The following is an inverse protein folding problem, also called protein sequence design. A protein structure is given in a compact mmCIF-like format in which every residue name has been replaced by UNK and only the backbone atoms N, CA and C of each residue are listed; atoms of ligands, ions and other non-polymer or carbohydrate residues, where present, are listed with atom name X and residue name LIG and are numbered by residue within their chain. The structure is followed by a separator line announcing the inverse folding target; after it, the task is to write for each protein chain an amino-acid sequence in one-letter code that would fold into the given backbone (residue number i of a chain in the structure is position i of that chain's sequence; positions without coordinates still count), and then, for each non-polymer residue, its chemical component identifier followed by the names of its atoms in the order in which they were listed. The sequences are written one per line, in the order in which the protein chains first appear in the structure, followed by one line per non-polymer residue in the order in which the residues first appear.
data_IF_526128156812
#
_entry.id   IF_526128156812
#
_cell.length_a   1.000
_cell.length_b   1.000
_cell.length_c   1.000
_cell.angle_alpha   90.00
_cell.angle_beta   90.00
_cell.angle_gamma   90.00
#
_symmetry.space_group_name_H-M   'P 1'
#
loop_
_entity.id
_entity.type
_entity.pdbx_description
1 polymer ?
#
# COMPACT_ATOMS: atom_id res chain seq x y z
N UNK A 1 -10.96 7.11 -10.72
CA UNK A 1 -10.20 6.74 -9.11
C UNK A 1 -9.41 6.05 -9.43
N UNK A 2 -7.99 6.24 -8.93
CA UNK A 2 -6.45 5.75 -8.74
C UNK A 2 -6.16 4.89 -7.71
N UNK A 3 -5.33 3.87 -8.39
CA UNK A 3 -5.34 3.04 -7.64
C UNK A 3 -3.72 2.13 -7.70
N UNK A 4 -3.17 1.66 -6.40
CA UNK A 4 -2.28 1.49 -5.96
C UNK A 4 -1.45 0.76 -4.96
N UNK A 5 -0.76 -0.11 -5.60
CA UNK A 5 -0.13 -1.61 -4.89
C UNK A 5 0.46 -1.26 -3.57
N UNK A 6 0.52 -2.46 -2.67
CA UNK A 6 1.61 -2.31 -1.64
C UNK A 6 3.30 -2.73 -1.28
N UNK A 7 3.75 -3.17 -0.80
CA UNK A 7 5.17 -2.86 -0.27
C UNK A 7 5.83 -4.39 -1.61
N UNK A 8 6.35 -3.67 -2.37
CA UNK A 8 7.07 -4.69 -3.05
C UNK A 8 6.34 -5.28 -4.36
N UNK A 9 4.73 -5.08 -4.04
CA UNK A 9 3.96 -5.58 -5.56
C UNK A 9 4.22 -4.64 -6.50
N UNK A 10 3.19 -5.46 -7.54
CA UNK A 10 2.83 -4.91 -8.90
C UNK A 10 1.10 -4.52 -8.79
N UNK A 11 0.60 -4.27 -10.01
CA UNK A 11 -0.73 -4.04 -9.86
C UNK A 11 -1.17 -5.39 -10.36
N UNK A 12 -0.37 -6.41 -10.71
CA UNK A 12 -1.40 -7.76 -11.09
C UNK A 12 -1.62 -8.54 -9.70
N UNK A 13 -1.01 -8.19 -8.65
CA UNK A 13 -1.22 -8.79 -7.37
C UNK A 13 -2.45 -8.69 -6.78
N UNK A 14 -3.74 -8.96 -7.40
CA UNK A 14 -5.29 -9.16 -6.23
C UNK A 14 -5.76 -7.43 -6.52
N UNK A 15 -5.38 -6.79 -7.23
CA UNK A 15 -5.83 -4.85 -7.40
C UNK A 15 -6.98 -5.15 -8.68
N UNK A 16 -6.59 -6.46 -9.74
CA UNK A 16 -7.38 -6.35 -11.27
C UNK A 16 -9.00 -6.75 -10.41
N UNK A 17 -8.99 -7.64 -9.38
CA UNK A 17 -10.22 -8.05 -8.54
C UNK A 17 -11.21 -6.54 -7.91
N UNK A 18 -10.72 -5.72 -7.35
CA UNK A 18 -10.90 -4.42 -7.00
C UNK A 18 -11.51 -3.75 -7.71
N UNK A 19 -10.80 -3.40 -8.89
CA UNK A 19 -11.04 -2.32 -9.95
C UNK A 19 -11.74 -2.53 -10.89
N UNK A 20 -12.09 -4.16 -11.18
CA UNK A 20 -12.99 -4.93 -11.62
C UNK A 20 -15.04 -3.98 -11.27
N UNK A 21 -14.84 -3.98 -9.70
CA UNK A 21 -16.04 -4.29 -9.21
C UNK A 21 -16.58 -2.76 -9.00
N UNK A 22 -14.92 -2.06 -8.97
CA UNK A 22 -15.25 -0.28 -8.71
C UNK A 22 -15.95 0.13 -10.26
N UNK A 23 -15.44 -0.44 -11.37
CA UNK A 23 -15.78 -0.53 -12.94
C UNK A 23 -16.99 -0.62 -13.11
N UNK A 24 -17.62 -2.06 -12.52
CA UNK A 24 -18.68 -2.48 -12.61
C UNK A 24 -19.99 -1.55 -11.98
N UNK A 25 -19.38 -0.37 -10.68
CA UNK A 25 -20.14 0.21 -10.29
C UNK A 25 -20.36 1.62 -10.64
N UNK A 26 -19.64 2.06 -12.00
CA UNK A 26 -19.54 3.39 -12.78
C UNK A 26 -18.54 4.22 -12.80
N UNK A 27 -17.37 3.71 -11.72
CA UNK A 27 -15.85 4.17 -11.85
C UNK A 27 -15.40 3.99 -12.85
N UNK A 28 -14.73 5.30 -13.26
CA UNK A 28 -13.31 5.01 -14.27
C UNK A 28 -12.23 4.39 -13.32
N UNK A 29 -11.08 3.53 -13.44
CA UNK A 29 -10.32 3.20 -12.83
C UNK A 29 -9.18 2.95 -13.42
N UNK A 30 -7.78 3.64 -12.72
CA UNK A 30 -6.70 3.68 -12.97
C UNK A 30 -5.96 3.14 -12.32
N UNK A 31 -5.02 1.83 -12.74
CA UNK A 31 -4.43 0.95 -11.85
C UNK A 31 -2.88 1.35 -11.97
N UNK A 32 -2.12 1.16 -11.44
CA UNK A 32 -0.45 1.72 -12.13
C UNK A 32 0.60 0.78 -10.65
N UNK A 33 1.55 0.74 -11.93
CA UNK A 33 2.66 0.11 -11.13
C UNK A 33 3.81 1.36 -11.04
N UNK A 34 4.09 1.81 -9.79
CA UNK A 34 5.91 2.48 -9.20
C UNK A 34 6.69 2.19 -10.14
N UNK A 35 7.59 3.02 -10.45
CA UNK A 35 8.54 2.91 -11.18
C UNK A 35 9.75 2.11 -10.31
N UNK A 36 10.11 1.34 -11.45
CA UNK A 36 11.30 0.31 -11.30
C UNK A 36 10.33 -1.32 -10.53
N UNK A 37 9.30 -1.21 -10.62
CA UNK A 37 8.29 -2.31 -10.25
C UNK A 37 7.12 -2.86 -11.78
N UNK A 38 6.61 -3.80 -11.90
CA UNK A 38 6.12 -4.43 -12.78
C UNK A 38 6.41 -4.11 -13.70
N UNK A 39 5.56 -3.89 -15.16
CA UNK A 39 5.36 -3.19 -16.01
C UNK A 39 5.80 -1.79 -16.10
N UNK A 40 5.68 -1.49 -15.31
CA UNK A 40 6.74 0.28 -15.42
C UNK A 40 8.48 0.21 -15.34
N UNK A 41 8.82 1.29 -16.33
CA UNK A 41 10.00 1.40 -16.62
C UNK A 41 11.18 1.72 -14.78
N UNK A 42 12.34 2.07 -14.96
CA UNK A 42 13.10 2.45 -13.87
C UNK A 42 14.41 1.02 -14.06
N UNK A 43 15.35 1.49 -13.87
CA UNK A 43 16.87 1.02 -13.66
C UNK A 43 17.59 1.34 -12.49
N UNK A 44 17.87 0.44 -11.46
CA UNK A 44 17.91 -0.91 -11.25
C UNK A 44 16.44 -1.50 -11.09
N UNK A 45 16.21 -2.57 -11.21
CA UNK A 45 14.81 -2.99 -11.11
C UNK A 45 14.78 -2.56 -9.05
N UNK A 46 13.39 -3.36 -8.80
CA UNK A 46 13.05 -3.25 -7.82
C UNK A 46 13.76 -2.72 -6.69
N UNK A 47 13.70 -1.11 -6.98
CA UNK A 47 14.51 -0.20 -6.31
C UNK A 47 13.48 1.13 -5.62
N UNK A 48 13.05 0.62 -4.80
CA UNK A 48 11.49 1.33 -4.23
C UNK A 48 11.90 2.77 -3.57
N UNK A 49 11.71 3.13 -3.40
CA UNK A 49 12.16 4.61 -3.03
C UNK A 49 10.64 5.03 -2.46
N UNK A 50 10.34 5.31 -1.39
CA UNK A 50 9.09 6.25 -0.12
C UNK A 50 8.45 7.96 -1.04
N UNK A 51 9.83 8.40 -1.18
CA UNK A 51 9.89 9.47 -1.55
C UNK A 51 9.16 9.37 -3.61
N UNK A 52 10.39 8.69 -3.89
CA UNK A 52 9.46 8.24 -5.48
C UNK A 52 8.21 7.90 -6.38
N UNK A 53 7.89 7.14 -4.64
CA UNK A 53 6.45 6.02 -4.92
C UNK A 53 5.95 7.25 -4.57
N UNK A 54 5.95 8.14 -4.06
CA UNK A 54 4.46 9.35 -3.91
C UNK A 54 4.50 10.02 -4.92
N UNK A 55 5.53 10.61 -5.80
CA UNK A 55 5.72 11.42 -6.62
C UNK A 55 5.20 10.78 -8.00
N UNK A 56 5.03 8.96 -7.97
CA UNK A 56 4.16 8.34 -9.10
C UNK A 56 2.46 8.51 -8.52
N UNK A 57 2.08 8.43 -7.53
CA UNK A 57 0.89 9.02 -6.83
C UNK A 57 0.34 10.43 -7.76
N UNK A 58 1.37 11.49 -7.32
CA UNK A 58 0.80 12.65 -8.05
C UNK A 58 1.12 12.81 -9.72
N UNK A 59 1.83 11.66 -10.09
CA UNK A 59 1.97 11.51 -11.84
C UNK A 59 0.87 11.27 -12.15
N UNK A 60 0.38 9.82 -11.82
CA UNK A 60 -0.94 9.06 -11.88
C UNK A 60 -2.40 9.88 -11.84
N UNK A 61 -2.01 10.64 -10.43
CA UNK A 61 -3.32 11.51 -10.30
C UNK A 61 -3.80 12.79 -11.63
N UNK A 62 -2.36 13.44 -11.71
CA UNK A 62 -2.51 14.20 -12.84
C UNK A 62 -2.79 13.79 -14.49
N UNK A 63 -2.43 12.80 -14.57
CA UNK A 63 -2.47 11.74 -15.58
C UNK A 63 -4.02 11.13 -15.86
N UNK A 64 -4.80 10.99 -14.20
CA UNK A 64 -6.04 10.97 -14.26
C UNK A 64 -7.02 11.90 -15.00
N UNK A 65 -6.45 12.97 -14.70
CA UNK A 65 -7.04 14.26 -15.12
C UNK A 65 -7.25 14.85 -16.30
N UNK A 66 -6.51 14.22 -16.93
CA UNK A 66 -6.40 14.81 -18.64
C UNK A 66 -7.52 13.50 -19.43
N UNK A 67 -7.17 12.73 -18.85
CA UNK A 67 -8.53 11.77 -19.51
C UNK A 67 -9.67 12.22 -19.63
N UNK A 68 -9.91 11.60 -21.51
CA UNK A 68 -11.73 12.06 -21.64
C UNK A 68 -12.57 11.70 -20.91
N UNK A 69 -13.64 12.69 -20.27
CA UNK A 69 -14.39 11.77 -19.71
C UNK A 69 -14.50 11.49 -18.08
N UNK A 70 -13.16 11.75 -17.35
CA UNK A 70 -13.31 11.87 -15.96
C UNK A 70 -13.10 13.42 -15.34
N UNK A 71 -14.45 13.62 -14.47
CA UNK A 71 -14.36 14.72 -13.79
C UNK A 71 -12.98 14.58 -12.63
N UNK A 72 -12.18 15.99 -13.31
CA UNK A 72 -10.85 16.39 -12.66
C UNK A 72 -11.30 16.62 -11.04
N UNK A 73 -12.49 17.00 -10.12
CA UNK A 73 -12.53 17.26 -9.19
C UNK A 73 -13.16 16.34 -8.73
N UNK A 74 -13.42 15.00 -9.06
CA UNK A 74 -14.19 13.74 -8.24
C UNK A 74 -13.15 12.93 -8.67
N UNK A 75 -11.65 13.00 -7.85
CA UNK A 75 -10.59 11.65 -7.99
C UNK A 75 -10.64 11.05 -7.13
N UNK A 76 -10.88 9.94 -6.90
CA UNK A 76 -10.47 9.18 -5.32
C UNK A 76 -9.23 8.56 -5.79
N UNK A 77 -8.53 8.21 -4.26
CA UNK A 77 -7.29 7.40 -4.57
C UNK A 77 -7.69 5.85 -3.13
N UNK A 78 -7.52 4.91 -3.88
CA UNK A 78 -7.59 3.74 -3.64
C UNK A 78 -6.12 2.89 -3.26
N UNK A 79 -5.42 3.11 -2.18
CA UNK A 79 -4.23 2.11 -1.69
C UNK A 79 -4.45 1.06 -0.71
N UNK A 80 -3.55 0.05 -0.91
CA UNK A 80 -3.54 -0.89 0.16
C UNK A 80 -2.26 -1.54 0.26
N UNK A 81 -2.43 -1.59 2.15
CA UNK A 81 -1.41 -1.64 2.68
C UNK A 81 0.11 -0.46 2.88
N UNK A 82 1.25 -0.84 2.20
CA UNK A 82 2.29 0.42 1.70
C UNK A 82 1.38 1.19 0.68
N UNK A 83 0.73 1.15 -0.19
CA UNK A 83 -0.21 1.76 -0.89
C UNK A 83 -0.87 2.92 -0.11
N UNK A 84 -1.76 2.07 0.61
CA UNK A 84 -2.60 2.76 1.55
C UNK A 84 -2.14 3.80 2.62
N UNK A 85 -1.05 3.80 2.86
CA UNK A 85 -0.35 4.57 3.64
C UNK A 85 0.18 6.02 2.70
N UNK A 86 0.75 5.04 1.53
CA UNK A 86 0.92 6.46 0.64
C UNK A 86 0.04 7.14 -0.05
N UNK A 87 -1.82 6.73 0.08
CA UNK A 87 -2.57 7.92 -0.53
C UNK A 87 -3.07 8.36 1.04
N UNK A 88 -2.41 8.12 2.37
CA UNK A 88 -2.72 9.20 3.44
C UNK A 88 -1.67 9.90 3.77
N UNK A 89 -0.76 9.81 2.89
CA UNK A 89 0.47 10.92 2.42
C UNK A 89 -0.03 11.76 1.51
N UNK A 90 -0.34 11.53 0.58
CA UNK A 90 -0.06 12.38 -0.83
C UNK A 90 -1.69 12.82 -1.21
N UNK A 91 -2.87 12.48 -0.46
CA UNK A 91 -4.36 13.19 -0.97
C UNK A 91 -4.30 14.69 0.83
N UNK A 92 -3.43 15.00 1.03
CA UNK A 92 -3.53 16.50 2.13
C UNK A 92 -3.01 17.54 1.06
N UNK A 93 -2.15 16.62 0.06
CA UNK A 93 -1.66 17.93 -0.82
C UNK A 93 -1.88 18.60 -1.70
N UNK A 94 -3.68 18.00 -1.84
CA UNK A 94 -4.37 17.55 -2.96
C UNK A 94 -6.24 18.19 -2.91
N UNK A 95 -6.42 19.25 -2.95
CA UNK A 95 -7.60 19.51 -2.59
C UNK A 95 -8.87 19.11 -3.13
N UNK A 96 -8.49 18.60 -4.30
CA UNK A 96 -9.31 18.19 -5.33
C UNK A 96 -9.61 16.41 -5.04
N UNK A 97 -9.14 16.04 -4.21
CA UNK A 97 -9.04 14.34 -3.79
C UNK A 97 -10.97 14.25 -3.03
N UNK A 98 -11.72 13.46 -3.70
CA UNK A 98 -12.69 13.63 -3.45
C UNK A 98 -13.06 12.40 -2.34
N UNK A 99 -12.29 11.64 -1.96
CA UNK A 99 -12.08 10.49 -1.47
C UNK A 99 -11.13 9.50 -1.17
N UNK A 100 -11.03 9.14 -0.43
CA UNK A 100 -9.61 8.24 -0.09
C UNK A 100 -10.28 6.61 -0.01
N UNK A 101 -9.62 5.74 0.21
CA UNK A 101 -9.81 4.24 0.89
C UNK A 101 -8.22 3.91 1.01
N UNK A 102 -8.23 3.77 2.09
CA UNK A 102 -6.97 3.41 2.92
C UNK A 102 -6.90 1.70 3.58
N UNK A 103 -7.11 0.77 2.41
CA UNK A 103 -7.46 -0.74 2.51
C UNK A 103 -5.79 -1.44 3.63
N UNK A 104 -5.61 -2.09 4.96
CA UNK A 104 -4.97 -2.07 5.89
C UNK A 104 -3.54 -1.63 5.90
N UNK A 105 -3.52 -0.10 6.07
CA UNK A 105 -2.71 0.53 5.44
C UNK A 105 -1.64 0.77 6.43
N UNK A 106 -0.69 0.51 5.83
CA UNK A 106 0.65 0.96 6.53
C UNK A 106 0.98 2.16 7.18
N UNK A 107 0.38 2.59 8.66
CA UNK A 107 0.18 3.56 8.79
C UNK A 107 1.81 3.90 10.01
N UNK A 108 2.48 3.47 10.30
CA UNK A 108 3.83 3.86 10.95
C UNK A 108 5.27 2.42 10.99
N UNK A 109 6.07 2.80 10.47
CA UNK A 109 6.87 2.07 10.51
C UNK A 109 7.86 1.85 11.68
N UNK A 110 8.06 2.52 13.04
CA UNK A 110 7.79 1.59 13.80
C UNK A 110 7.06 0.93 14.56
N UNK A 111 5.89 0.96 14.27
CA UNK A 111 4.81 -0.12 14.63
C UNK A 111 5.34 -1.05 13.88
N UNK A 112 4.68 -1.28 12.77
CA UNK A 112 5.45 -2.37 12.17
C UNK A 112 6.53 -3.30 12.39
N UNK A 113 7.70 -2.60 12.66
CA UNK A 113 9.33 -2.83 13.12
C UNK A 113 9.04 -3.58 14.49
N UNK A 114 8.40 -3.10 15.34
CA UNK A 114 7.67 -4.12 16.87
C UNK A 114 7.17 -4.89 16.58
N UNK A 115 6.14 -5.08 15.71
CA UNK A 115 5.09 -6.16 15.59
C UNK A 115 6.32 -7.17 14.65
N UNK A 116 7.34 -7.02 13.97
CA UNK A 116 7.83 -7.60 13.41
C UNK A 116 9.01 -8.86 14.03
N UNK A 117 8.95 -8.07 15.58
CA UNK A 117 10.06 -8.09 16.29
C UNK A 117 11.34 -8.36 16.13
N UNK A 118 12.56 -7.70 17.34
CA UNK A 118 13.35 -7.51 17.25
C UNK A 118 14.52 -8.34 16.34
N UNK A 119 14.56 -9.50 16.36
CA UNK A 119 15.16 -10.58 15.74
C UNK A 119 14.95 -10.23 13.70
N UNK A 120 14.35 -10.19 13.26
CA UNK A 120 13.54 -9.84 12.22
C UNK A 120 14.38 -8.07 12.02
N UNK A 121 14.21 -7.51 12.78
CA UNK A 121 14.63 -6.21 12.79
C UNK A 121 15.95 -5.65 12.64
N UNK A 122 16.58 -6.72 13.49
CA UNK A 122 18.38 -6.26 13.50
C UNK A 122 18.77 -6.95 11.99
N UNK A 123 18.45 -8.20 11.89
CA UNK A 123 18.80 -8.70 10.32
C UNK A 123 18.30 -8.10 9.25
N UNK A 124 17.31 -7.09 9.22
CA UNK A 124 16.50 -6.37 7.99
C UNK A 124 17.71 -5.32 8.23
N UNK A 125 17.71 -4.51 9.18
CA UNK A 125 18.74 -3.69 9.80
C UNK A 125 20.03 -3.35 8.88
N UNK A 126 20.55 -5.01 9.14
CA UNK A 126 22.00 -5.00 8.41
C UNK A 126 22.29 -5.37 7.12
N UNK A 127 21.49 -5.95 6.75
CA UNK A 127 21.49 -6.06 5.15
C UNK A 127 21.31 -4.52 4.47
N UNK A 128 20.16 -3.61 5.13
CA UNK A 128 19.83 -2.36 4.77
C UNK A 128 21.16 -1.63 5.19
N UNK A 129 21.97 -1.53 5.66
CA UNK A 129 23.65 -0.44 6.34
C UNK A 129 24.21 -1.49 5.03
N UNK A 130 24.30 -2.40 4.96
CA UNK A 130 25.39 -2.89 3.56
C UNK A 130 25.16 -2.86 2.14
N UNK A 131 23.35 -2.18 2.10
CA UNK A 131 22.99 -1.76 0.48
C UNK A 131 23.10 -0.57 0.86
N UNK A 132 23.08 -0.02 1.64
CA UNK A 132 23.39 1.74 1.87
C UNK A 132 24.82 1.96 1.38
N UNK A 133 25.86 1.35 2.56
CA UNK A 133 27.24 1.57 1.74
C UNK A 133 27.83 1.03 0.40
N UNK A 134 26.97 -0.69 -0.06
CA UNK A 134 28.00 -0.49 -1.03
C UNK A 134 27.06 -0.85 -2.12
N UNK A 135 25.55 -0.49 -2.40
CA UNK A 135 24.93 -0.29 -3.16
C UNK A 135 25.75 0.50 -4.42
N UNK A 136 25.77 1.72 -4.04
CA UNK A 136 26.38 2.74 -5.01
C UNK A 136 27.81 2.37 -5.55
N UNK A 137 28.54 1.85 -5.17
CA UNK A 137 29.87 1.46 -5.49
C UNK A 137 29.53 0.28 -6.71
N UNK A 138 28.53 -0.94 -6.56
CA UNK A 138 28.52 -2.50 -7.08
C UNK A 138 27.50 -2.14 -8.23
N UNK A 139 26.79 -0.65 -7.76
CA UNK A 139 25.56 -0.09 -9.29
C UNK A 139 24.24 -0.91 -8.86
N UNK A 140 24.70 -1.91 -8.37
CA UNK A 140 23.37 -2.44 -8.00
C UNK A 140 22.97 -2.80 -6.75
N UNK A 141 21.75 -2.57 -6.64
CA UNK A 141 21.11 -2.51 -5.09
C UNK A 141 20.95 -3.90 -4.47
N UNK A 142 21.92 -4.32 -3.32
CA UNK A 142 21.40 -5.61 -2.17
C UNK A 142 19.95 -5.93 -1.99
N UNK A 143 19.23 -7.06 -2.54
CA UNK A 143 18.13 -7.03 -2.10
C UNK A 143 17.96 -7.79 -1.02
N UNK A 144 16.37 -7.68 0.03
CA UNK A 144 15.92 -8.22 0.78
C UNK A 144 14.43 -8.81 0.62
N UNK A 145 14.62 -9.83 1.35
CA UNK A 145 13.26 -10.70 1.05
C UNK A 145 11.82 -9.73 1.01
N UNK A 146 11.03 -10.20 0.28
CA UNK A 146 9.52 -8.99 0.85
C UNK A 146 9.21 -10.24 1.89
N UNK A 147 8.50 -11.36 2.01
CA UNK A 147 8.13 -11.79 2.84
C UNK A 147 8.89 -13.41 3.35
N UNK A 148 9.06 -13.93 4.62
CA UNK A 148 9.23 -14.84 4.94
C UNK A 148 8.33 -14.96 6.86
N UNK A 149 9.19 -16.53 7.17
CA UNK A 149 8.50 -16.69 8.33
C UNK A 149 9.24 -15.92 9.60
N UNK A 150 8.62 -15.98 10.65
CA UNK A 150 8.86 -15.19 11.96
C UNK A 150 10.40 -15.01 12.08
N UNK A 151 10.82 -14.56 12.13
CA UNK A 151 12.52 -14.08 12.60
C UNK A 151 13.03 -14.16 11.08
N UNK A 152 12.35 -14.50 10.12
CA UNK A 152 13.47 -14.10 8.79
C UNK A 152 13.71 -12.73 9.16
N UNK A 153 14.94 -12.59 7.69
CA UNK A 153 15.70 -11.42 7.37
C UNK A 153 14.81 -11.26 6.15
N UNK A 154 13.39 -11.08 6.30
CA UNK A 154 12.26 -10.05 5.29
C UNK A 154 11.86 -8.95 6.17
N UNK A 155 11.31 -8.38 4.56
CA UNK A 155 10.46 -6.67 5.36
C UNK A 155 8.98 -7.26 5.82
N UNK A 156 8.11 -8.52 5.36
CA UNK A 156 7.11 -8.68 6.44
C UNK A 156 7.61 -10.45 7.21
N UNK A 157 7.04 -9.87 8.04
CA UNK A 157 7.91 -11.56 8.78
C UNK A 157 6.80 -11.63 9.78
N UNK A 158 6.19 -12.55 9.43
CA UNK A 158 5.08 -13.39 10.67
C UNK A 158 4.80 -15.11 9.92
N UNK A 159 4.30 -15.51 10.82
CA UNK A 159 3.91 -16.55 10.71
C UNK A 159 3.06 -16.66 9.04
N UNK A 160 1.83 -16.42 8.87
CA UNK A 160 0.77 -16.33 7.98
C UNK A 160 1.73 -15.41 6.91
N UNK A 161 2.66 -14.69 6.95
CA UNK A 161 3.47 -13.64 5.86
C UNK A 161 3.66 -14.79 4.37
N UNK A 162 3.95 -16.00 4.42
CA UNK A 162 4.61 -16.66 3.52
C UNK A 162 3.14 -17.31 2.53
N UNK A 163 2.48 -18.02 3.45
CA UNK A 163 1.43 -18.22 2.34
C UNK A 163 0.46 -17.05 1.85
N UNK A 164 -0.04 -16.36 2.83
CA UNK A 164 -0.71 -15.33 2.20
C UNK A 164 -0.14 -14.44 0.92
N UNK A 165 1.14 -13.98 1.41
CA UNK A 165 1.78 -13.50 0.40
C UNK A 165 2.12 -14.70 -1.31
N UNK A 166 2.29 -15.61 -0.79
CA UNK A 166 2.08 -16.41 -1.98
C UNK A 166 1.07 -16.30 -3.15
N UNK A 167 0.09 -16.65 -2.56
CA UNK A 167 -1.50 -16.45 -2.78
C UNK A 167 -1.56 -15.32 -3.78
N UNK A 168 -0.99 -14.04 -3.24
CA UNK A 168 -0.56 -12.78 -4.09
C UNK A 168 -0.28 -13.03 -5.37
N UNK A 169 1.22 -13.98 -5.29
CA UNK A 169 2.11 -13.42 -5.91
C UNK A 169 2.15 -14.70 -7.41
N UNK A 170 1.16 -15.31 -6.72
CA UNK A 170 0.46 -16.84 -8.10
C UNK A 170 -0.52 -16.08 -8.90
N UNK A 171 -1.20 -14.57 -8.91
CA UNK A 171 -1.50 -14.42 -9.77
C UNK A 171 -0.99 -13.03 -10.74
N UNK A 172 0.80 -12.87 -10.30
CA UNK A 172 2.04 -12.35 -11.02
C UNK A 172 2.90 -13.07 -11.73
N UNK A 173 3.21 -12.57 -13.40
CA UNK A 173 3.70 -13.04 -13.80
C UNK A 173 5.43 -12.27 -13.93
N UNK A 174 5.22 -11.00 -13.36
CA UNK A 174 6.20 -10.02 -13.20
C UNK A 174 6.80 -9.80 -11.96
N UNK A 175 6.21 -10.77 -10.88
CA UNK A 175 6.47 -10.47 -9.56
C UNK A 175 8.60 -10.91 -9.25
N UNK A 176 8.85 -10.14 -8.55
CA UNK A 176 10.29 -10.00 -8.08
C UNK A 176 9.96 -10.29 -6.48
N UNK A 177 10.58 -11.18 -5.94
CA UNK A 177 10.55 -11.85 -4.38
C UNK A 177 11.60 -10.66 -3.85
N UNK A 178 12.54 -9.58 -4.24
CA UNK A 178 13.53 -9.21 -3.09
C UNK A 178 13.42 -7.44 -3.63
N UNK A 179 13.15 -6.41 -2.95
CA UNK A 179 13.61 -5.18 -2.98
C UNK A 179 15.29 -4.31 -2.75
N UNK A 180 15.01 -3.83 -2.96
CA UNK A 180 16.60 -2.99 -2.30
C UNK A 180 16.40 -3.01 -1.02
N UNK A 181 17.40 -3.41 -0.17
CA UNK A 181 17.38 -3.60 1.16
C UNK A 181 17.35 -2.00 2.16
N UNK A 182 17.65 -1.13 1.48
CA UNK A 182 17.97 0.35 1.96
C UNK A 182 16.79 0.68 2.32
N UNK A 183 15.31 0.94 1.44
CA UNK A 183 14.29 1.15 1.89
C UNK A 183 14.02 1.00 3.42
N UNK A 184 14.22 -0.29 4.03
CA UNK A 184 14.30 -0.77 5.19
C UNK A 184 14.71 0.70 6.51
N UNK A 185 15.37 1.14 5.97
CA UNK A 185 15.73 2.08 7.08
C UNK A 185 14.37 3.67 6.28
N UNK A 186 14.13 3.93 5.38
CA UNK A 186 13.33 4.92 5.07
C UNK A 186 12.04 4.91 5.33
N UNK A 187 11.27 3.32 5.48
CA UNK A 187 10.28 3.08 5.90
C UNK A 187 10.16 2.79 8.15
N UNK A 188 11.22 2.28 8.23
CA UNK A 188 11.43 2.44 9.35
C UNK A 188 10.54 3.74 10.22
N UNK A 189 11.21 5.05 9.60
CA UNK A 189 11.18 6.46 10.37
C UNK A 189 9.61 6.93 9.63
N UNK A 190 8.97 6.35 8.22
CA UNK A 190 7.92 6.56 7.68
C UNK A 190 6.53 6.59 8.48
N UNK A 191 5.70 7.10 8.87
CA UNK A 191 4.72 7.55 9.32
C UNK A 191 3.18 8.52 9.11
N UNK A 192 2.88 7.79 7.66
CA UNK A 192 1.85 8.62 7.29
C UNK A 192 0.81 8.72 7.75
N UNK A 193 0.36 8.01 8.86
CA UNK A 193 -0.59 8.22 10.25
C UNK A 193 -0.54 9.39 10.56
N UNK A 194 0.59 10.06 10.62
CA UNK A 194 0.60 11.67 11.43
C UNK A 194 0.19 12.51 10.28
N UNK A 195 0.01 11.88 9.30
CA UNK A 195 -0.54 13.34 7.83
C UNK A 195 -2.45 12.84 8.41
N UNK A 196 -2.85 11.80 9.08
CA UNK A 196 -4.22 11.85 8.92
C UNK A 196 -4.95 12.80 9.39
N UNK A 197 -4.61 13.52 10.36
CA UNK A 197 -5.36 14.96 10.34
C UNK A 197 -5.31 15.87 9.55
N UNK A 198 -4.67 16.02 8.35
CA UNK A 198 -4.62 17.17 7.38
C UNK A 198 -5.96 17.01 6.17
N UNK A 199 -6.04 15.22 6.47
CA UNK A 199 -7.37 14.92 5.56
C UNK A 199 -8.54 15.49 5.71
N UNK A 200 -8.91 16.22 4.51
CA UNK A 200 -9.85 17.04 4.60
C UNK A 200 -11.12 16.13 3.83
N UNK A 201 -11.04 15.22 2.81
CA UNK A 201 -11.95 14.47 2.15
C UNK A 201 -12.57 13.39 3.51
N UNK A 202 -13.52 12.43 2.55
CA UNK A 202 -14.24 11.43 3.22
C UNK A 202 -13.02 10.37 3.31
N UNK A 203 -12.84 9.54 4.25
CA UNK A 203 -11.65 8.16 4.34
C UNK A 203 -12.09 7.25 4.98
N UNK A 204 -12.25 6.08 3.57
CA UNK A 204 -12.36 4.63 4.61
C UNK A 204 -11.20 4.33 5.06
N UNK A 205 -11.26 3.59 6.19
CA UNK A 205 -10.15 2.79 6.87
C UNK A 205 -11.01 1.41 7.26
N UNK A 206 -10.45 0.37 5.47
CA UNK A 206 -10.83 -1.08 5.98
C UNK A 206 -9.78 -1.89 6.23
N UNK A 207 -10.28 -2.47 7.63
CA UNK A 207 -8.79 -2.94 8.89
C UNK A 207 -9.48 -4.43 9.11
N UNK A 208 -8.58 -5.57 8.88
CA UNK A 208 -7.94 -6.47 9.69
C UNK A 208 -7.74 -6.38 10.85
N UNK A 209 -8.61 -7.08 12.22
CA UNK A 209 -8.22 -7.33 13.20
C UNK A 209 -6.67 -8.52 14.10
N UNK A 210 -6.75 -9.19 12.44
CA UNK A 210 -5.59 -9.84 13.03
C UNK A 210 -4.54 -9.52 12.15
N UNK A 211 -3.54 -8.71 11.51
CA UNK A 211 -3.22 -8.15 10.71
C UNK A 211 -1.70 -7.75 11.75
N UNK A 212 -0.87 -9.24 10.92
CA UNK A 212 0.58 -9.30 11.71
C UNK A 212 1.35 -8.54 10.70
N UNK A 213 0.92 -7.39 9.62
CA UNK A 213 2.26 -6.77 9.02
C UNK A 213 1.76 -5.33 9.42
N UNK A 214 0.63 -5.65 9.07
CA UNK A 214 0.28 -3.44 9.49
C UNK A 214 -0.59 -3.15 10.57
N UNK A 215 -0.02 -3.01 11.61
CA UNK A 215 -0.59 -3.60 12.95
C UNK A 215 -2.11 -2.71 12.98
N UNK A 216 -3.13 -3.13 13.42
CA UNK A 216 -4.27 -2.46 13.58
C UNK A 216 -4.60 -1.23 14.21
N UNK A 217 -3.75 -1.72 15.42
CA UNK A 217 -4.03 -0.23 16.94
C UNK A 217 -2.97 1.23 16.00
N UNK A 218 -2.35 1.23 15.16
CA UNK A 218 -2.02 2.09 14.87
C UNK A 218 -2.12 2.46 13.42
N UNK A 219 -3.38 1.83 12.92
CA UNK A 219 -4.50 2.35 11.65
C UNK A 219 -5.64 3.41 12.52
N UNK A 220 -6.16 2.57 13.80
CA UNK A 220 -7.08 3.55 14.27
C UNK A 220 -6.77 4.53 14.76
N UNK A 221 -5.43 4.70 15.62
CA UNK A 221 -4.66 5.99 15.70
C UNK A 221 -4.87 7.34 14.95
N UNK A 222 -4.72 6.69 13.37
CA UNK A 222 -4.58 7.36 12.50
C UNK A 222 -5.88 7.55 11.64
N UNK A 223 -6.98 6.96 12.50
CA UNK A 223 -8.29 7.16 11.85
C UNK A 223 -9.02 7.72 12.77
N UNK A 224 -8.88 7.67 13.96
CA UNK A 224 -9.12 8.96 14.79
C UNK A 224 -8.59 9.84 14.90
N UNK A 225 -7.57 10.43 14.31
CA UNK A 225 -7.14 11.73 13.77
C UNK A 225 -7.47 12.60 12.65
N UNK A 226 -8.69 11.49 11.88
CA UNK A 226 -9.08 11.96 9.92
C UNK A 226 -9.77 12.50 10.89
N UNK A 227 -10.71 13.76 9.84
CA UNK A 227 -11.88 14.35 10.92
C UNK A 227 -13.27 13.74 9.88
N UNK A 228 -12.87 13.21 8.78
CA UNK A 228 -14.33 12.43 8.35
C UNK A 228 -13.90 10.62 7.85
N UNK A 229 -13.06 10.50 9.17
CA UNK A 229 -13.17 8.63 9.06
C UNK A 229 -14.86 7.92 8.75
N UNK A 230 -14.85 7.25 7.92
CA UNK A 230 -15.37 6.05 8.00
C UNK A 230 -14.46 4.34 8.53
N UNK A 231 -14.83 3.58 9.39
CA UNK A 231 -13.69 2.73 9.67
C UNK A 231 -14.62 0.94 9.60
N UNK A 232 -14.17 0.28 8.90
CA UNK A 232 -14.60 -1.07 8.64
C UNK A 232 -13.86 -1.69 8.72
N UNK A 233 -13.99 -2.91 9.94
CA UNK A 233 -13.33 -4.13 10.56
C UNK A 233 -13.50 -5.36 10.00
N UNK A 234 -12.50 -5.85 9.81
CA UNK A 234 -12.93 -7.46 9.47
C UNK A 234 -12.15 -8.18 10.45
N UNK A 235 -12.72 -9.57 11.07
CA UNK A 235 -12.35 -10.35 11.62
C UNK A 235 -10.95 -11.26 10.56
N UNK A 236 -10.16 -11.03 10.05
CA UNK A 236 -9.14 -11.48 9.04
C UNK A 236 -7.96 -10.61 9.63
N UNK A 237 -6.94 -11.71 8.80
CA UNK A 237 -5.63 -11.25 8.47
C UNK A 237 -5.24 -10.36 7.93
N UNK A 238 -3.90 -9.84 7.35
CA UNK A 238 -3.07 -9.11 6.38
C UNK A 238 -3.61 -9.24 4.85
N UNK A 239 -3.52 -10.52 4.22
CA UNK A 239 -3.82 -10.84 3.31
C UNK A 239 -4.84 -11.74 3.04
N UNK A 240 -6.34 -11.53 3.99
CA UNK A 240 -7.12 -12.33 3.61
C UNK A 240 -8.14 -11.55 2.94
N UNK A 241 -8.07 -10.15 2.91
CA UNK A 241 -8.89 -8.96 2.64
C UNK A 241 -9.03 -9.18 0.93
N UNK A 242 -7.75 -9.80 0.35
CA UNK A 242 -7.82 -10.25 -0.93
C UNK A 242 -8.47 -11.57 -1.76
N UNK A 243 -8.89 -11.68 -0.28
CA UNK A 243 -9.73 -13.39 -1.09
C UNK A 243 -10.93 -13.74 -0.49
N UNK A 244 -11.56 -14.17 -1.14
CA UNK A 244 -13.31 -15.22 -0.64
C UNK A 244 -13.90 -14.32 -0.22
N UNK A 245 -14.40 -14.67 1.32
CA UNK A 245 -15.70 -14.07 1.91
C UNK A 245 -15.18 -13.02 2.16
N UNK A 246 -14.39 -12.36 2.28
CA UNK A 246 -13.48 -11.39 3.44
C UNK A 246 -13.20 -10.42 2.15
N UNK A 247 -13.00 -10.88 0.87
CA UNK A 247 -12.68 -10.06 -0.06
C UNK A 247 -13.69 -8.91 -0.81
N UNK A 248 -15.22 -10.40 -0.72
CA UNK A 248 -16.60 -9.96 -1.16
C UNK A 248 -17.03 -8.61 -0.24
N UNK A 249 -16.88 -9.05 1.28
CA UNK A 249 -17.18 -8.19 1.93
C UNK A 249 -16.67 -7.10 2.03
N UNK A 250 -15.50 -6.75 2.14
CA UNK A 250 -14.61 -5.62 1.74
C UNK A 250 -14.62 -5.00 0.73
N UNK A 251 -15.10 -5.33 -0.36
CA UNK A 251 -15.12 -4.73 -1.63
C UNK A 251 -16.68 -3.52 -2.21
N UNK A 252 -17.54 -5.05 -1.39
CA UNK A 252 -18.76 -4.21 -0.86
C UNK A 252 -18.86 -2.98 0.21
N UNK A 253 -18.30 -3.31 0.74
CA UNK A 253 -17.92 -1.91 1.71
C UNK A 253 -17.62 -0.54 1.26
N UNK A 254 -16.22 -1.26 0.21
CA UNK A 254 -15.97 0.11 -0.28
C UNK A 254 -16.51 0.44 -1.55
N UNK A 255 -16.72 0.07 -2.06
CA UNK A 255 -17.77 0.09 -3.27
C UNK A 255 -19.05 1.05 -3.10
N UNK A 256 -20.11 0.41 -2.01
CA UNK A 256 -21.06 1.60 -0.90
C UNK A 256 -20.53 2.76 -0.82
N UNK A 257 -19.10 3.08 0.49
CA UNK A 257 -18.22 3.79 0.35
C UNK A 257 -18.52 5.12 -1.03
N UNK A 258 -17.62 4.07 -2.30
CA UNK A 258 -17.02 5.48 -2.89
C UNK A 258 -18.24 5.71 -3.62
N UNK A 259 -19.31 4.73 -4.01
CA UNK A 259 -20.54 5.17 -4.67
C UNK A 259 -21.66 6.29 -3.86
N UNK A 260 -21.47 6.27 -2.57
CA UNK A 260 -21.84 7.80 -1.53
C UNK A 260 -21.42 8.32 -1.98
N UNK A 261 -19.85 8.91 -2.35
CA UNK A 261 -18.99 10.52 -1.94
C UNK A 261 -19.25 11.20 -3.58
N UNK A 262 -18.85 9.73 -4.78
CA UNK A 262 -18.88 9.92 -6.01
C UNK A 262 -19.77 10.15 -6.95
N UNK A 263 -20.65 9.61 -6.91
CA UNK A 263 -22.16 9.97 -7.12
C UNK A 263 -21.71 9.31 -8.89
N UNK A 264 -21.18 8.48 -9.06
CA UNK A 264 -20.62 8.25 -10.89
C UNK A 264 -21.78 7.92 -11.36
#
# INVERSE_FOLDING_TARGET
MVMGHGLGANREMGLDRYARRFAAAGMAVLVFDYRHFGASQGTPRQLLSIGRQREDWHAAIAFARTLRGIDATRIALWGTSFGGGHVLSVAPDDAYIAAVVAQVPFTSGLSSALAKGPISTIKVATIAAVDLLLGPIRRKPIGIRLAGRKRAAALMSAPDVPEGFRRLTDESETYEPKVAARVAFSALFDAPGRRAKALKMPVLYALCDDDSVAPVKSALRAAERTKHAVVKRYPAGHFDIYFDEVFEKTVYDQTEFLVSVLRP
#
